data_IF_689726550601
#
_entry.id   IF_689726550601
#
_cell.length_a   1.000
_cell.length_b   1.000
_cell.length_c   1.000
_cell.angle_alpha   90.00
_cell.angle_beta   90.00
_cell.angle_gamma   90.00
#
_symmetry.space_group_name_H-M   'P 1'
#
loop_
_entity.id
_entity.type
_entity.pdbx_description
1 polymer ?
#
# COMPACT_ATOMS: atom_id res chain seq x y z
N UNK A 1 -4.49 -5.84 26.35
CA UNK A 1 -5.31 -6.31 24.88
C UNK A 1 -3.93 -6.09 23.81
N UNK A 2 -4.12 -7.09 22.66
CA UNK A 2 -3.24 -6.94 21.47
C UNK A 2 -3.65 -6.53 20.71
N UNK A 3 -2.93 -4.96 20.54
CA UNK A 3 -2.95 -4.17 19.00
C UNK A 3 -2.83 -5.03 17.47
N UNK A 4 -3.89 -4.70 16.84
CA UNK A 4 -4.06 -5.61 15.32
C UNK A 4 -3.00 -4.87 14.59
N UNK A 5 -1.91 -6.05 13.71
CA UNK A 5 -1.04 -5.65 12.94
C UNK A 5 -1.80 -5.28 10.97
N UNK A 6 -2.34 -4.45 10.43
CA UNK A 6 -2.51 -4.11 9.26
C UNK A 6 -1.55 -3.98 8.27
N UNK A 7 -1.37 -4.82 6.98
CA UNK A 7 -0.52 -4.39 5.49
C UNK A 7 -1.60 -3.37 4.78
N UNK A 8 -0.13 -2.90 4.19
CA UNK A 8 -0.89 -1.84 2.69
C UNK A 8 -1.48 -3.31 2.21
N UNK A 9 -1.45 -4.27 1.38
CA UNK A 9 -2.09 -4.94 0.98
C UNK A 9 -3.82 -5.43 1.79
N UNK A 10 -3.67 -5.55 2.72
CA UNK A 10 -4.87 -5.72 3.35
C UNK A 10 -5.74 -4.34 3.33
N UNK A 11 -5.44 -3.22 3.61
CA UNK A 11 -5.95 -1.80 3.40
C UNK A 11 -6.66 -2.03 1.99
N UNK A 12 -5.49 -2.46 0.53
CA UNK A 12 -5.72 -1.90 -0.63
C UNK A 12 -6.96 -2.83 -1.21
N UNK A 13 -7.21 -4.18 -0.40
CA UNK A 13 -8.07 -4.96 -0.62
C UNK A 13 -9.71 -4.34 -0.19
N UNK A 14 -9.77 -4.13 1.11
CA UNK A 14 -10.97 -3.38 1.60
C UNK A 14 -11.37 -2.01 0.68
N UNK A 15 -10.13 -0.99 -0.40
CA UNK A 15 -10.36 0.13 -0.54
C UNK A 15 -10.97 -0.53 -2.51
N UNK A 16 -9.95 -1.77 -2.66
CA UNK A 16 -11.21 -2.26 -3.70
C UNK A 16 -12.58 -3.00 -3.61
N UNK A 17 -12.33 -3.29 -2.43
CA UNK A 17 -14.00 -4.40 -1.84
C UNK A 17 -14.72 -3.19 -1.35
N UNK A 18 -14.51 -1.89 -1.76
CA UNK A 18 -15.65 -0.90 -0.83
C UNK A 18 -15.82 -0.82 0.62
N UNK A 19 -15.33 -1.68 1.42
CA UNK A 19 -15.00 -1.94 2.57
C UNK A 19 -15.36 -0.52 3.76
N UNK A 20 -15.72 -0.65 4.79
CA UNK A 20 -16.31 0.36 5.41
C UNK A 20 -14.75 0.60 6.81
N UNK A 21 -13.91 1.64 6.60
CA UNK A 21 -12.80 1.71 7.54
C UNK A 21 -12.89 3.31 8.45
N UNK A 22 -12.38 2.97 9.09
CA UNK A 22 -11.94 4.38 10.40
C UNK A 22 -10.57 4.67 10.44
N UNK A 23 -10.13 5.69 9.96
CA UNK A 23 -8.82 6.23 9.66
C UNK A 23 -8.00 6.59 10.92
N UNK A 24 -7.77 6.71 11.58
CA UNK A 24 -7.04 7.70 12.72
C UNK A 24 -5.52 7.74 12.00
N UNK A 25 -5.50 9.51 11.39
CA UNK A 25 -4.30 9.69 11.06
C UNK A 25 -3.90 10.77 11.96
N UNK A 26 -2.36 10.34 12.39
CA UNK A 26 -1.75 11.19 13.29
C UNK A 26 -0.73 11.95 13.05
N UNK A 27 -0.45 11.97 11.90
CA UNK A 27 0.21 12.65 10.93
C UNK A 27 0.37 14.09 11.31
N UNK A 28 1.03 14.98 11.24
CA UNK A 28 0.43 16.78 11.04
C UNK A 28 -0.53 16.90 9.91
N UNK A 29 -1.26 18.11 10.39
CA UNK A 29 -2.62 18.44 9.52
C UNK A 29 -2.15 18.80 8.03
N UNK A 30 -1.01 19.35 8.00
CA UNK A 30 -0.46 19.66 6.43
C UNK A 30 -0.03 18.57 5.51
N UNK A 31 0.60 17.11 6.60
CA UNK A 31 0.65 15.91 5.74
C UNK A 31 -0.45 14.98 5.27
N UNK A 32 -1.39 15.21 6.28
CA UNK A 32 -2.65 14.59 5.87
C UNK A 32 -3.40 15.46 4.82
N UNK A 33 -3.70 16.73 5.23
CA UNK A 33 -4.50 17.25 3.61
C UNK A 33 -3.55 17.10 2.72
N UNK A 34 -2.33 17.03 2.65
CA UNK A 34 -1.48 17.08 1.49
C UNK A 34 -1.55 15.52 0.42
N UNK A 35 -1.46 14.44 1.58
CA UNK A 35 -2.43 12.88 1.10
C UNK A 35 -2.69 11.96 2.06
N UNK A 36 -3.07 11.17 2.13
CA UNK A 36 -3.34 10.07 3.03
C UNK A 36 -4.42 8.61 1.83
N UNK A 37 -4.69 8.15 3.05
CA UNK A 37 -5.15 6.51 2.12
C UNK A 37 -6.51 7.42 2.09
N UNK A 38 -7.01 6.92 0.70
CA UNK A 38 -8.45 7.19 0.35
C UNK A 38 -9.04 5.75 -0.13
N UNK A 39 -10.59 6.15 0.93
CA UNK A 39 -11.39 4.89 0.21
C UNK A 39 -12.98 5.05 -0.03
N UNK A 40 -13.60 4.90 -0.86
CA UNK A 40 -15.05 5.01 -1.29
C UNK A 40 -15.90 5.31 0.43
N UNK A 41 -15.64 4.57 1.28
CA UNK A 41 -16.51 4.01 2.25
C UNK A 41 -15.66 4.47 3.75
N UNK A 42 -14.33 5.02 3.43
CA UNK A 42 -13.42 5.34 4.86
C UNK A 42 -14.02 6.54 5.20
N UNK A 43 -13.49 6.33 6.71
CA UNK A 43 -14.29 7.88 7.54
C UNK A 43 -12.91 8.02 8.38
N UNK A 44 -12.60 9.26 8.40
CA UNK A 44 -11.27 9.92 9.30
C UNK A 44 -11.28 10.63 9.95
N UNK A 45 -10.58 10.73 10.86
CA UNK A 45 -9.64 11.70 12.13
C UNK A 45 -8.59 11.83 11.93
N UNK A 46 -8.00 13.11 12.15
CA UNK A 46 -6.30 13.53 11.61
C UNK A 46 -6.66 14.14 13.35
N UNK A 47 -5.49 13.28 13.89
CA UNK A 47 -4.99 13.95 15.33
C UNK A 47 -3.53 13.89 15.51
N UNK A 48 -2.44 14.66 15.62
CA UNK A 48 -1.10 14.85 15.29
C UNK A 48 -0.88 13.97 16.38
N UNK A 49 -0.15 13.01 16.69
CA UNK A 49 0.62 12.21 17.61
C UNK A 49 1.05 12.88 18.62
N UNK A 50 1.58 14.17 18.73
CA UNK A 50 1.79 14.73 19.74
C UNK A 50 0.72 15.49 20.68
N UNK A 51 -0.35 15.84 19.98
CA UNK A 51 -1.46 16.44 20.70
C UNK A 51 -1.75 14.94 21.71
N UNK A 52 -1.43 13.86 21.77
CA UNK A 52 -2.40 13.07 21.96
C UNK A 52 -0.99 11.77 23.31
N UNK A 53 -0.03 12.44 23.53
CA UNK A 53 1.55 12.34 24.42
C UNK A 53 0.78 12.23 26.02
N UNK A 54 -0.23 13.28 26.37
CA UNK A 54 -1.13 12.68 27.59
C UNK A 54 -1.91 11.82 27.91
N UNK A 55 -2.63 11.42 26.93
CA UNK A 55 -3.58 10.67 26.85
C UNK A 55 -4.77 10.66 25.62
N UNK A 56 -5.77 9.30 25.43
CA UNK A 56 -6.23 9.63 24.35
C UNK A 56 -7.78 10.12 24.63
N UNK A 57 -7.86 10.27 25.61
CA UNK A 57 -9.30 10.76 26.55
C UNK A 57 -10.56 11.59 25.70
N UNK A 58 -9.92 12.22 25.12
CA UNK A 58 -10.15 13.15 24.07
C UNK A 58 -10.77 13.22 22.93
N UNK A 59 -10.18 11.92 22.55
CA UNK A 59 -10.45 11.15 20.95
C UNK A 59 -11.43 10.00 21.10
N UNK A 60 -11.51 9.34 22.47
CA UNK A 60 -12.11 8.02 22.55
C UNK A 60 -13.45 8.44 22.33
N UNK A 61 -14.34 9.28 22.33
CA UNK A 61 -15.55 9.53 21.83
C UNK A 61 -15.94 9.43 20.55
N UNK A 62 -14.67 9.99 19.59
CA UNK A 62 -14.81 10.82 18.15
C UNK A 62 -14.78 9.01 17.41
N UNK A 63 -13.99 8.09 18.05
CA UNK A 63 -13.74 6.83 17.32
C UNK A 63 -14.80 5.83 17.60
N UNK A 64 -15.60 5.27 16.06
CA UNK A 64 -16.50 4.41 16.51
C UNK A 64 -16.09 2.72 17.09
N UNK A 65 -17.28 2.57 17.41
CA UNK A 65 -16.98 1.18 17.83
C UNK A 65 -17.35 -0.40 17.38
N UNK A 66 -18.24 0.17 16.39
CA UNK A 66 -19.05 -0.52 14.83
C UNK A 66 -18.03 -0.77 13.77
N UNK A 67 -16.80 0.06 13.66
CA UNK A 67 -16.06 0.07 12.64
C UNK A 67 -14.91 -0.45 13.15
N UNK A 68 -13.66 -0.84 11.90
CA UNK A 68 -12.35 -1.43 12.23
C UNK A 68 -11.67 0.18 12.01
N UNK A 69 -10.90 0.24 12.97
CA UNK A 69 -10.08 1.40 13.11
C UNK A 69 -9.02 1.18 12.81
N UNK A 70 -8.04 2.09 11.51
CA UNK A 70 -6.43 1.57 10.91
C UNK A 70 -5.56 2.99 11.88
N UNK A 71 -4.76 3.19 12.75
CA UNK A 71 -3.98 4.11 13.03
C UNK A 71 -2.83 4.47 11.87
N UNK A 72 -2.83 5.24 11.88
CA UNK A 72 -1.62 5.58 10.73
C UNK A 72 -0.83 6.66 11.02
N UNK A 73 0.37 6.64 10.32
CA UNK A 73 1.50 7.37 10.60
C UNK A 73 2.66 7.81 10.12
N UNK A 74 3.26 8.86 9.36
CA UNK A 74 4.39 8.35 8.38
C UNK A 74 5.58 6.97 8.55
N UNK A 75 5.79 6.51 9.45
CA UNK A 75 6.57 5.21 9.36
C UNK A 75 6.11 4.21 10.12
N UNK A 76 5.50 4.02 11.17
CA UNK A 76 4.80 3.18 12.10
C UNK A 76 4.90 3.76 13.43
N UNK A 77 6.20 4.26 13.97
CA UNK A 77 6.32 4.28 15.41
C UNK A 77 5.31 5.23 16.09
N UNK A 78 4.68 6.30 15.24
CA UNK A 78 3.59 7.09 16.45
C UNK A 78 2.30 6.43 16.79
N UNK A 79 2.16 5.77 14.94
CA UNK A 79 0.71 5.11 15.08
C UNK A 79 0.93 3.70 16.04
N UNK A 80 1.77 2.67 16.26
CA UNK A 80 1.99 1.93 17.47
C UNK A 80 1.81 2.07 18.78
N UNK A 81 2.65 3.44 18.96
CA UNK A 81 2.39 3.96 20.34
C UNK A 81 0.25 4.47 20.61
N UNK A 82 0.30 5.49 19.29
CA UNK A 82 -1.55 5.93 20.18
C UNK A 82 -2.18 4.63 20.03
N UNK A 83 -2.12 3.43 19.04
CA UNK A 83 -2.72 2.40 19.31
C UNK A 83 -2.77 1.90 20.54
N UNK A 84 -1.79 1.28 21.06
CA UNK A 84 -1.52 0.99 22.25
C UNK A 84 -2.37 1.43 23.57
N UNK A 85 -2.26 2.86 23.41
CA UNK A 85 -2.87 4.12 24.22
C UNK A 85 -4.52 3.64 23.90
N UNK A 86 -4.72 3.60 22.76
CA UNK A 86 -6.61 3.21 22.52
C UNK A 86 -6.95 1.80 22.81
N UNK A 87 -5.96 0.38 22.53
CA UNK A 87 -6.35 -0.40 23.17
C UNK A 87 -6.16 -0.61 25.04
N UNK A 88 -5.40 0.34 25.46
CA UNK A 88 -5.58 -0.09 27.11
C UNK A 88 -6.52 0.98 27.53
N UNK A 89 -7.49 1.98 26.40
CA UNK A 89 -8.28 2.56 26.81
C UNK A 89 -9.53 1.31 26.57
N UNK A 90 -9.89 0.19 25.77
CA UNK A 90 -10.65 -0.95 25.62
C UNK A 90 -11.12 -0.72 24.30
N UNK A 91 -10.62 -0.02 23.05
CA UNK A 91 -10.94 0.26 21.94
C UNK A 91 -10.46 -1.09 21.36
N UNK A 92 -10.85 -1.62 20.13
CA UNK A 92 -10.00 -2.95 19.71
C UNK A 92 -9.92 -1.79 17.98
N UNK A 93 -8.06 -1.83 17.83
CA UNK A 93 -7.84 -0.85 17.31
C UNK A 93 -6.22 -1.86 16.05
N UNK A 94 -6.11 -1.59 15.14
CA UNK A 94 -4.84 -1.95 14.59
C UNK A 94 -4.29 -0.52 13.87
N UNK A 95 -2.59 -0.87 13.61
CA UNK A 95 -2.34 -0.19 12.78
C UNK A 95 -1.64 -0.20 11.64
N UNK A 96 -1.36 0.78 10.51
CA UNK A 96 -0.42 -0.01 9.37
C UNK A 96 1.03 0.13 9.92
N UNK A 97 1.37 -1.14 9.13
CA UNK A 97 2.34 -1.53 8.94
C UNK A 97 3.11 -0.62 7.91
N UNK A 98 4.81 -0.21 8.48
CA UNK A 98 5.33 0.63 8.04
C UNK A 98 4.82 1.82 7.86
N UNK A 99 4.01 2.04 7.94
CA UNK A 99 3.00 3.90 7.70
C UNK A 99 2.64 3.60 5.84
N UNK A 100 2.58 5.22 6.21
CA UNK A 100 2.45 6.12 5.09
C UNK A 100 4.08 5.75 4.07
N UNK A 101 5.05 5.19 4.56
CA UNK A 101 5.79 5.04 3.68
C UNK A 101 5.73 3.88 2.80
N UNK A 102 5.03 2.50 3.70
CA UNK A 102 5.14 1.55 2.94
C UNK A 102 3.80 1.42 1.72
N UNK A 103 2.78 2.57 2.62
CA UNK A 103 1.35 1.93 1.66
C UNK A 103 2.01 3.19 0.32
N UNK A 104 2.95 4.14 0.57
CA UNK A 104 3.76 4.79 -1.00
C UNK A 104 3.93 3.63 -1.95
N UNK A 105 4.26 2.63 -1.33
CA UNK A 105 5.38 1.59 -1.73
C UNK A 105 4.69 0.24 -2.05
N UNK A 106 3.67 0.51 -1.99
CA UNK A 106 2.77 -0.87 -2.44
C UNK A 106 2.22 -0.90 -3.65
N UNK A 107 2.51 -2.08 -4.35
CA UNK A 107 2.62 -2.45 -5.60
C UNK A 107 1.45 -3.82 -6.00
N UNK A 108 0.22 -3.18 -5.78
CA UNK A 108 -0.88 -4.60 -6.20
C UNK A 108 -1.11 -5.30 -7.47
N UNK A 109 -0.73 -6.49 -8.07
CA UNK A 109 -0.70 -6.90 -8.67
C UNK A 109 -1.89 -7.44 -9.56
N UNK A 110 -3.25 -7.25 -10.02
CA UNK A 110 -4.25 -7.32 -10.78
C UNK A 110 -4.00 -7.92 -12.13
N UNK A 111 -4.62 -9.35 -12.51
CA UNK A 111 -4.94 -9.99 -13.60
C UNK A 111 -5.91 -8.98 -14.34
N UNK A 112 -5.76 -8.32 -15.52
CA UNK A 112 -6.62 -7.74 -15.77
C UNK A 112 -6.88 -8.24 -17.38
N UNK A 113 -6.54 -9.63 -18.14
CA UNK A 113 -6.70 -9.84 -19.20
C UNK A 113 -6.32 -10.83 -19.65
N UNK A 114 -6.65 -11.76 -20.65
CA UNK A 114 -5.51 -12.85 -21.47
C UNK A 114 -5.73 -12.61 -22.42
N UNK A 115 -4.32 -13.37 -23.22
CA UNK A 115 -3.65 -13.00 -24.55
C UNK A 115 -4.19 -14.50 -25.28
N UNK A 116 -4.48 -14.50 -26.38
CA UNK A 116 -5.50 -15.20 -27.07
C UNK A 116 -4.31 -16.65 -27.04
N UNK A 117 -3.30 -16.43 -27.07
CA UNK A 117 -2.29 -18.03 -27.58
C UNK A 117 -2.03 -18.48 -25.83
N UNK A 118 -3.19 -17.61 -24.56
CA UNK A 118 -3.05 -18.72 -23.52
C UNK A 118 -1.83 -17.76 -22.70
N UNK A 119 -1.44 -16.46 -22.82
CA UNK A 119 -0.71 -15.80 -22.12
C UNK A 119 -1.80 -15.01 -21.02
N UNK A 120 -1.09 -14.13 -20.16
CA UNK A 120 -1.99 -13.00 -19.20
C UNK A 120 -1.26 -12.04 -18.48
N UNK A 121 -2.13 -10.97 -18.79
CA UNK A 121 -1.91 -9.53 -18.33
C UNK A 121 -1.47 -9.46 -17.15
N UNK A 122 -0.74 -8.79 -16.54
CA UNK A 122 -1.21 -7.76 -14.85
C UNK A 122 -0.81 -6.98 -15.02
N UNK A 123 -1.73 -5.84 -14.22
CA UNK A 123 -1.31 -4.41 -13.78
C UNK A 123 -0.88 -4.28 -12.72
N UNK A 124 0.22 -3.77 -12.48
CA UNK A 124 0.55 -3.17 -11.17
C UNK A 124 -0.09 -2.55 -10.61
N UNK A 125 -0.60 -1.65 -9.55
CA UNK A 125 -1.52 -0.53 -9.14
C UNK A 125 -1.12 -0.25 -8.07
N UNK A 126 -0.13 0.77 -8.10
CA UNK A 126 0.61 1.65 -7.13
C UNK A 126 -0.34 2.93 -6.55
N UNK A 127 -1.87 2.10 -5.83
CA UNK A 127 -2.50 2.90 -4.95
C UNK A 127 -2.19 3.78 -4.27
N UNK A 128 -1.49 4.02 -3.50
CA UNK A 128 -0.96 5.21 -3.04
C UNK A 128 -0.47 6.86 -3.89
N UNK A 129 -0.27 6.20 -5.05
CA UNK A 129 0.50 7.29 -5.76
C UNK A 129 -0.02 7.32 -7.61
N UNK A 130 -0.92 6.28 -7.51
CA UNK A 130 -1.64 6.36 -9.30
C UNK A 130 -0.73 5.96 -9.82
N UNK A 131 0.28 5.37 -9.90
CA UNK A 131 1.46 5.18 -10.67
C UNK A 131 1.03 3.48 -11.21
N UNK A 132 0.58 3.35 -12.53
CA UNK A 132 0.47 2.14 -13.33
C UNK A 132 1.93 1.31 -13.76
N UNK A 133 2.28 0.08 -13.80
CA UNK A 133 2.80 -1.10 -14.48
C UNK A 133 2.60 -1.98 -14.90
N UNK A 134 3.11 -2.94 -15.66
CA UNK A 134 2.49 -4.06 -15.99
C UNK A 134 3.33 -5.05 -16.22
N UNK A 135 2.96 -6.46 -16.44
CA UNK A 135 3.91 -7.53 -16.77
C UNK A 135 2.59 -8.29 -17.66
N UNK A 136 3.24 -8.77 -19.00
CA UNK A 136 2.63 -9.41 -20.03
C UNK A 136 3.19 -11.11 -19.78
N UNK A 137 2.77 -11.77 -19.52
CA UNK A 137 3.35 -12.96 -18.97
C UNK A 137 2.68 -14.15 -20.50
N UNK A 138 3.81 -14.75 -20.97
CA UNK A 138 3.37 -16.20 -21.93
C UNK A 138 4.63 -17.19 -21.88
N UNK A 139 3.78 -18.45 -22.04
CA UNK A 139 4.97 -19.56 -21.99
C UNK A 139 5.80 -19.53 -20.83
N UNK A 140 5.61 -19.38 -19.73
CA UNK A 140 7.09 -19.02 -18.85
C UNK A 140 7.87 -17.95 -18.53
N UNK A 141 7.69 -17.16 -19.89
CA UNK A 141 8.26 -16.26 -19.65
C UNK A 141 7.68 -14.44 -19.43
N UNK A 142 8.19 -13.44 -18.84
CA UNK A 142 7.64 -12.11 -18.51
C UNK A 142 8.26 -11.25 -19.26
N UNK A 143 7.08 -9.86 -20.02
CA UNK A 143 7.58 -8.67 -20.00
C UNK A 143 7.26 -7.73 -19.40
N UNK A 144 8.28 -6.97 -18.66
CA UNK A 144 7.75 -6.09 -18.01
C UNK A 144 7.57 -4.43 -18.75
N UNK A 145 6.94 -4.03 -18.08
CA UNK A 145 6.36 -2.39 -18.78
C UNK A 145 6.33 -1.03 -17.95
N UNK A 146 7.31 -0.57 -17.86
CA UNK A 146 6.87 0.87 -17.19
C UNK A 146 7.02 0.82 -15.87
N UNK A 147 8.34 -0.20 -14.95
CA UNK A 147 8.62 -0.98 -13.98
C UNK A 147 8.85 0.35 -12.51
N UNK A 148 8.17 0.26 -11.53
CA UNK A 148 9.11 1.08 -10.60
C UNK A 148 10.22 1.25 -9.69
N UNK A 149 10.90 1.49 -9.19
CA UNK A 149 12.17 0.78 -8.19
C UNK A 149 12.05 0.01 -7.01
N UNK A 150 10.52 -0.29 -6.96
CA UNK A 150 10.07 -1.37 -5.95
C UNK A 150 10.22 -2.50 -6.72
N UNK A 151 11.33 -2.97 -6.95
CA UNK A 151 11.87 -4.03 -7.94
C UNK A 151 11.37 -4.98 -7.38
N UNK A 152 12.04 -5.42 -6.17
CA UNK A 152 11.30 -6.82 -6.06
C UNK A 152 10.07 -7.64 -6.06
N UNK A 153 8.87 -6.88 -5.74
CA UNK A 153 7.56 -6.76 -5.95
C UNK A 153 7.22 -7.77 -7.52
N UNK A 154 8.03 -7.02 -8.21
CA UNK A 154 7.85 -7.76 -9.09
C UNK A 154 8.63 -9.07 -9.71
N UNK A 155 9.60 -9.26 -9.03
CA UNK A 155 10.62 -10.60 -9.11
C UNK A 155 9.79 -11.43 -8.28
N UNK A 156 9.39 -11.35 -6.90
CA UNK A 156 8.63 -12.34 -6.12
C UNK A 156 7.26 -12.79 -6.77
N UNK A 157 6.16 -11.65 -7.34
CA UNK A 157 5.07 -11.68 -8.61
C UNK A 157 5.86 -12.41 -9.42
N UNK A 158 6.83 -12.40 -10.51
CA UNK A 158 7.13 -13.13 -11.32
C UNK A 158 7.23 -14.69 -11.01
N UNK A 159 8.16 -15.02 -10.21
CA UNK A 159 8.58 -15.97 -9.62
C UNK A 159 7.42 -16.91 -8.49
N UNK A 160 6.29 -16.31 -8.13
CA UNK A 160 4.93 -16.81 -7.26
C UNK A 160 3.82 -17.31 -8.38
N UNK A 161 4.53 -17.14 -10.27
CA UNK A 161 3.66 -17.60 -11.08
C UNK A 161 4.60 -18.52 -11.91
N UNK A 162 5.75 -18.63 -11.58
CA UNK A 162 6.75 -19.70 -12.21
C UNK A 162 7.07 -18.82 -13.67
N UNK A 163 6.93 -17.62 -13.83
CA UNK A 163 7.73 -17.08 -14.80
C UNK A 163 8.92 -15.93 -14.93
N UNK A 164 9.96 -16.28 -15.93
CA UNK A 164 11.13 -15.72 -15.73
C UNK A 164 11.04 -14.23 -16.74
N UNK A 165 11.43 -13.14 -15.75
CA UNK A 165 11.48 -11.65 -16.67
C UNK A 165 12.39 -11.91 -18.32
N UNK A 166 12.24 -11.78 -18.84
CA UNK A 166 12.95 -11.77 -20.09
C UNK A 166 13.17 -10.56 -20.40
N UNK A 167 11.87 -9.47 -20.59
CA UNK A 167 12.04 -8.30 -21.25
C UNK A 167 11.92 -6.97 -20.26
N UNK A 168 12.49 -5.87 -20.20
CA UNK A 168 11.82 -5.08 -19.35
C UNK A 168 11.73 -3.66 -20.70
N UNK A 169 10.95 -2.78 -20.26
CA UNK A 169 10.27 -1.69 -21.15
C UNK A 169 9.82 -0.38 -20.14
N UNK A 170 10.42 0.68 -20.64
CA UNK A 170 10.19 2.27 -20.43
C UNK A 170 9.15 2.83 -21.78
N UNK A 171 7.67 2.73 -21.47
CA UNK A 171 6.79 3.84 -22.55
C UNK A 171 7.67 4.83 -23.15
N UNK A 172 8.23 5.90 -21.86
CA UNK A 172 8.59 6.98 -21.92
C UNK A 172 9.04 7.30 -20.80
N UNK A 173 10.44 8.31 -20.82
CA UNK A 173 11.23 8.99 -19.70
C UNK A 173 9.83 9.24 -18.30
N UNK A 174 9.92 8.42 -17.59
CA UNK A 174 9.24 8.62 -16.43
C UNK A 174 9.56 10.20 -15.19
N UNK A 175 8.19 10.99 -15.07
CA UNK A 175 8.45 12.29 -14.28
C UNK A 175 8.39 11.67 -13.00
N UNK A 176 7.27 11.48 -12.89
CA UNK A 176 6.74 10.68 -12.01
C UNK A 176 7.27 9.79 -10.73
N UNK A 177 7.83 8.90 -11.32
CA UNK A 177 8.77 7.53 -10.85
C UNK A 177 9.93 7.80 -11.20
N UNK A 178 10.73 7.02 -10.02
CA UNK A 178 12.16 6.25 -10.81
C UNK A 178 11.77 4.43 -11.80
N UNK A 179 12.35 4.54 -12.47
CA UNK A 179 12.05 3.29 -13.33
C UNK A 179 13.02 2.29 -12.43
N UNK A 180 12.80 1.08 -12.33
CA UNK A 180 13.05 -0.04 -11.79
C UNK A 180 13.73 -0.92 -12.60
N UNK A 181 13.72 -0.61 -14.31
CA UNK A 181 14.05 -1.42 -15.46
C UNK A 181 15.30 -1.90 -15.12
N UNK A 182 16.32 -1.32 -15.42
CA UNK A 182 17.67 -1.45 -15.37
C UNK A 182 18.13 -1.92 -13.98
N UNK A 183 17.83 -1.92 -13.11
CA UNK A 183 17.47 -2.86 -12.02
C UNK A 183 16.95 -4.50 -12.37
N UNK A 184 16.13 -4.15 -12.56
CA UNK A 184 15.61 -5.77 -12.83
C UNK A 184 16.47 -6.72 -14.12
N UNK A 185 16.71 -5.56 -15.36
CA UNK A 185 17.32 -6.47 -16.15
C UNK A 185 18.78 -6.84 -15.52
N UNK A 186 19.55 -5.91 -15.01
CA UNK A 186 20.90 -6.38 -14.28
C UNK A 186 20.92 -7.63 -13.21
N UNK A 187 19.38 -7.81 -12.10
CA UNK A 187 19.39 -8.81 -11.45
C UNK A 187 18.73 -10.60 -12.57
N UNK A 188 18.28 -9.95 -13.47
CA UNK A 188 17.54 -11.02 -14.29
C UNK A 188 18.18 -11.39 -15.44
N UNK A 189 18.98 -10.84 -15.80
CA UNK A 189 19.87 -10.79 -17.43
C UNK A 189 18.81 -10.61 -18.68
N UNK A 190 17.85 -9.41 -18.17
CA UNK A 190 16.59 -9.28 -18.93
C UNK A 190 17.00 -8.65 -19.81
N UNK A 191 16.71 -8.17 -21.04
CA UNK A 191 17.32 -6.74 -22.48
C UNK A 191 16.16 -5.81 -22.38
#
# INVERSE_FOLDING_TARGET
>A
MTVNVMTSKEVTKKVFNKEKLFVLDVRNESDFNDWKIEGENFEYLNVPYFELLDGVEEIIGKIPTDKEVLVVCAKEGSSVMVADMLSEAGLTVSYLKGGMKAWSEHLEPVKVGDLQDGGEVYQFVRIGKGCLSYMVVSNGEAALIDATRMTEIYLDFAESIGAKITNVFDTHLHADHISGGRTIAEKTGAT
#
